data_IF_909512726015
#
_entry.id   IF_909512726015
#
_cell.length_a   1.000
_cell.length_b   1.000
_cell.length_c   1.000
_cell.angle_alpha   90.00
_cell.angle_beta   90.00
_cell.angle_gamma   90.00
#
_symmetry.space_group_name_H-M   'P 1'
#
loop_
_entity.id
_entity.type
_entity.pdbx_description
1 polymer ?
#
# COMPACT_ATOMS: atom_id res chain seq x y z
N UNK A 1 12.67 -46.07 26.43
CA UNK A 1 12.45 -45.10 25.30
C UNK A 1 11.28 -45.20 24.58
N UNK A 2 10.01 -45.69 25.34
CA UNK A 2 8.69 -45.41 24.78
C UNK A 2 7.79 -44.34 24.90
N UNK A 3 8.05 -43.93 26.39
CA UNK A 3 7.61 -42.93 26.76
C UNK A 3 7.60 -41.49 26.61
N UNK A 4 8.77 -41.41 26.13
CA UNK A 4 9.27 -40.00 25.82
C UNK A 4 8.47 -39.52 24.17
N UNK A 5 8.86 -40.44 23.30
CA UNK A 5 7.85 -40.66 22.18
C UNK A 5 6.06 -39.37 22.29
N UNK A 6 5.86 -40.42 23.13
CA UNK A 6 4.46 -40.26 23.36
C UNK A 6 4.40 -38.04 23.65
N UNK A 7 5.28 -38.00 24.65
CA UNK A 7 5.43 -36.43 24.45
C UNK A 7 5.58 -35.21 23.85
N UNK A 8 6.32 -35.90 22.98
CA UNK A 8 7.03 -34.90 21.92
C UNK A 8 5.78 -34.93 21.21
N UNK A 9 4.63 -36.20 20.68
CA UNK A 9 3.96 -35.96 19.30
C UNK A 9 2.37 -34.98 20.36
N UNK A 10 2.93 -34.58 21.31
CA UNK A 10 1.58 -33.44 22.00
C UNK A 10 1.55 -32.23 22.08
N UNK A 11 3.29 -31.61 21.52
CA UNK A 11 3.55 -30.56 21.49
C UNK A 11 3.52 -29.61 19.78
N UNK A 12 3.32 -30.32 19.02
CA UNK A 12 2.91 -30.24 17.65
C UNK A 12 1.75 -30.23 17.34
N UNK A 13 0.78 -29.61 18.14
CA UNK A 13 -0.66 -29.34 17.83
C UNK A 13 -0.72 -27.94 17.76
N UNK A 14 0.22 -27.58 18.73
CA UNK A 14 -0.56 -26.02 18.67
C UNK A 14 0.13 -24.61 18.06
N UNK A 15 0.89 -24.82 17.15
CA UNK A 15 0.86 -23.99 16.35
C UNK A 15 0.24 -23.59 15.14
N UNK A 16 -0.66 -23.51 15.09
CA UNK A 16 -1.55 -22.83 14.18
C UNK A 16 -2.99 -22.71 14.46
N UNK A 17 -2.76 -21.70 15.41
CA UNK A 17 -3.93 -20.21 15.43
C UNK A 17 -2.94 -19.02 15.89
N UNK A 18 -1.84 -18.07 15.15
CA UNK A 18 -1.48 -17.21 15.50
C UNK A 18 -1.32 -16.27 14.10
N UNK A 19 -2.31 -15.73 13.42
CA UNK A 19 -2.04 -14.87 12.33
C UNK A 19 -2.84 -13.89 11.97
N UNK A 20 -4.24 -14.32 12.55
CA UNK A 20 -5.50 -13.27 12.49
C UNK A 20 -4.98 -11.35 12.96
N UNK A 21 -4.42 -11.41 14.27
CA UNK A 21 -4.16 -9.85 14.47
C UNK A 21 -2.84 -9.05 13.91
N UNK A 22 -1.96 -10.00 13.32
CA UNK A 22 -0.65 -9.01 12.81
C UNK A 22 -1.87 -8.45 11.52
N UNK A 23 -2.35 -9.26 11.50
CA UNK A 23 -3.05 -8.71 9.26
C UNK A 23 -4.22 -7.34 9.30
N UNK A 24 -4.89 -7.31 10.64
CA UNK A 24 -5.49 -6.53 11.06
C UNK A 24 -4.94 -4.84 10.89
N UNK A 25 -3.61 -5.28 11.81
CA UNK A 25 -3.13 -3.56 12.23
C UNK A 25 -2.35 -3.34 11.07
N UNK A 26 -1.70 -3.92 10.26
CA UNK A 26 -0.83 -4.02 9.41
C UNK A 26 -1.88 -2.89 8.33
N UNK A 27 -3.11 -3.84 8.15
CA UNK A 27 -4.23 -2.86 6.88
C UNK A 27 -4.68 -1.78 7.77
N UNK A 28 -4.60 -1.29 8.62
CA UNK A 28 -5.00 0.32 9.18
C UNK A 28 -3.88 0.82 8.53
N UNK A 29 -2.77 0.55 9.07
CA UNK A 29 -1.55 1.36 9.23
C UNK A 29 -1.52 1.61 7.05
N UNK A 30 -1.59 0.83 6.73
CA UNK A 30 -1.35 1.07 5.22
C UNK A 30 -3.00 1.50 4.30
N UNK A 31 -4.01 1.87 5.24
CA UNK A 31 -5.11 2.51 4.97
C UNK A 31 -4.62 3.89 5.68
N UNK A 32 -3.97 4.27 6.69
CA UNK A 32 -3.91 5.66 7.11
C UNK A 32 -2.76 6.24 6.58
N UNK A 33 -1.66 5.40 5.93
CA UNK A 33 -1.01 6.34 4.98
C UNK A 33 -1.44 6.37 3.85
N UNK A 34 -2.21 5.33 2.43
CA UNK A 34 -2.97 5.53 1.64
C UNK A 34 -3.44 7.14 1.78
N UNK A 35 -4.59 7.02 2.93
CA UNK A 35 -5.09 8.51 3.13
C UNK A 35 -4.40 9.67 3.42
N UNK A 36 -3.63 9.78 4.04
CA UNK A 36 -2.43 10.96 4.38
C UNK A 36 -2.01 11.14 3.02
N UNK A 37 -1.45 10.52 2.60
CA UNK A 37 -0.86 10.83 0.96
C UNK A 37 -1.91 11.37 0.11
N UNK A 38 -2.99 10.72 0.00
CA UNK A 38 -4.10 11.49 -0.86
C UNK A 38 -4.24 13.03 -0.35
N UNK A 39 -4.73 12.66 0.83
CA UNK A 39 -5.07 14.04 1.46
C UNK A 39 -4.11 15.19 1.23
N UNK A 40 -2.38 15.25 1.28
CA UNK A 40 -1.56 15.84 1.08
C UNK A 40 -1.88 16.41 -0.63
N UNK A 41 -2.07 15.53 -1.14
CA UNK A 41 -2.04 15.63 -2.85
C UNK A 41 -3.38 16.08 -3.18
N UNK A 42 -4.34 16.14 -2.82
CA UNK A 42 -5.35 16.77 -2.50
C UNK A 42 -5.39 18.40 -2.25
N UNK A 43 -4.69 18.79 -1.15
CA UNK A 43 -4.22 20.33 -0.77
C UNK A 43 -3.73 20.96 -2.11
N UNK A 44 -2.47 20.35 -2.65
CA UNK A 44 -1.35 20.54 -3.51
C UNK A 44 -2.43 20.46 -4.80
N UNK A 45 -3.13 20.09 -5.11
CA UNK A 45 -3.66 19.40 -6.54
C UNK A 45 -5.15 20.12 -6.65
N UNK A 46 -5.78 19.93 -5.76
CA UNK A 46 -7.22 20.80 -5.96
C UNK A 46 -8.23 19.83 -6.76
N UNK A 47 -8.01 18.34 -6.51
CA UNK A 47 -9.00 17.53 -7.01
C UNK A 47 -10.15 16.92 -6.03
N UNK A 48 -11.43 16.65 -6.83
CA UNK A 48 -12.70 16.57 -5.64
C UNK A 48 -12.59 15.73 -4.95
N UNK A 49 -13.46 15.65 -3.75
CA UNK A 49 -13.44 14.75 -2.71
C UNK A 49 -13.84 13.46 -3.27
N UNK A 50 -14.46 13.09 -4.55
CA UNK A 50 -15.01 11.87 -5.12
C UNK A 50 -13.23 11.51 -5.28
N UNK A 51 -12.76 12.39 -6.49
CA UNK A 51 -11.87 11.82 -6.75
C UNK A 51 -10.84 11.35 -5.55
N UNK A 52 -10.69 11.98 -4.32
CA UNK A 52 -9.52 11.66 -3.17
C UNK A 52 -10.09 9.96 -2.84
N UNK A 53 -11.52 9.95 -2.34
CA UNK A 53 -12.01 8.51 -2.31
C UNK A 53 -10.93 7.13 -3.35
N UNK A 54 -11.43 7.59 -4.32
CA UNK A 54 -11.14 6.62 -5.36
C UNK A 54 -9.60 6.65 -5.84
N UNK A 55 -8.87 8.02 -5.34
CA UNK A 55 -7.25 7.52 -5.14
C UNK A 55 -7.29 7.29 -4.16
N UNK A 56 -7.80 7.01 -2.77
CA UNK A 56 -7.19 6.23 -1.81
C UNK A 56 -7.18 4.66 -1.55
N UNK A 57 -8.28 4.67 -2.43
CA UNK A 57 -9.11 3.09 -2.65
C UNK A 57 -7.70 2.29 -3.58
N UNK A 58 -7.29 3.41 -4.50
CA UNK A 58 -6.26 2.52 -5.52
C UNK A 58 -5.00 2.50 -4.86
N UNK A 59 -4.38 3.44 -4.25
CA UNK A 59 -3.41 3.60 -3.47
C UNK A 59 -3.50 2.51 -2.86
N UNK A 60 -4.49 2.65 -1.62
CA UNK A 60 -4.50 1.33 -0.36
C UNK A 60 -4.41 0.29 -1.50
N UNK A 61 -4.66 -0.40 -2.53
CA UNK A 61 -4.93 -1.29 -3.27
C UNK A 61 -4.13 -1.72 -4.00
N UNK A 62 -3.24 -0.89 -4.19
CA UNK A 62 -1.57 -0.70 -4.48
C UNK A 62 -0.56 -1.70 -3.57
N UNK A 63 -0.70 -0.89 -2.30
CA UNK A 63 0.02 -1.11 -1.13
C UNK A 63 -0.40 -2.70 -0.71
N UNK A 64 -1.38 -3.11 -0.95
CA UNK A 64 -1.85 -4.44 -0.13
C UNK A 64 -1.19 -5.68 -1.16
N UNK A 65 -1.03 -5.40 -2.71
CA UNK A 65 -0.67 -6.34 -3.33
C UNK A 65 0.95 -6.22 -3.40
N UNK A 66 1.21 -4.99 -3.36
CA UNK A 66 2.93 -4.91 -2.62
C UNK A 66 3.17 -5.44 -1.57
N UNK A 67 2.62 -5.83 -0.32
CA UNK A 67 2.95 -6.65 0.66
C UNK A 67 2.50 -8.00 0.48
N UNK A 68 1.65 -8.22 -0.50
CA UNK A 68 1.14 -9.78 -0.53
C UNK A 68 2.54 -10.31 -1.43
N UNK A 69 3.09 -9.35 -2.38
CA UNK A 69 4.35 -9.92 -3.64
C UNK A 69 5.88 -9.77 -2.68
N UNK A 70 5.63 -9.10 -1.65
CA UNK A 70 6.75 -9.18 -0.46
C UNK A 70 6.80 -10.37 0.47
N UNK A 71 5.57 -10.59 1.15
CA UNK A 71 5.36 -11.99 1.34
C UNK A 71 5.06 -13.50 1.01
N UNK A 72 5.33 -13.39 -0.63
CA UNK A 72 5.61 -14.52 -1.26
C UNK A 72 6.79 -14.69 -1.64
N UNK A 73 7.33 -16.13 -1.02
CA UNK A 73 7.96 -16.90 -1.08
C UNK A 73 8.76 -17.49 -2.60
N UNK A 74 7.59 -17.40 -3.31
CA UNK A 74 8.04 -18.60 -4.27
C UNK A 74 7.69 -17.70 -5.67
N UNK A 75 7.23 -16.05 -5.53
CA UNK A 75 7.14 -15.07 -6.68
C UNK A 75 8.18 -14.64 -7.05
N UNK A 76 7.95 -14.11 -8.21
CA UNK A 76 9.14 -12.74 -9.03
C UNK A 76 8.25 -11.31 -8.59
N UNK A 77 8.79 -11.44 -7.24
CA UNK A 77 7.86 -10.51 -6.29
C UNK A 77 8.07 -8.81 -6.92
N UNK A 78 9.37 -8.46 -7.74
CA UNK A 78 9.06 -7.55 -9.08
C UNK A 78 8.79 -7.75 -9.73
N UNK A 79 8.24 -8.44 -10.90
CA UNK A 79 7.26 -8.62 -11.59
C UNK A 79 6.10 -7.82 -11.55
N UNK A 80 5.67 -8.72 -9.50
CA UNK A 80 4.67 -8.30 -9.21
C UNK A 80 4.64 -7.04 -9.15
N UNK A 81 5.32 -6.60 -8.32
CA UNK A 81 5.13 -4.73 -7.92
C UNK A 81 4.95 -4.02 -9.12
N UNK A 82 6.08 -4.41 -10.27
CA UNK A 82 5.74 -3.55 -11.60
C UNK A 82 4.50 -3.86 -11.90
N UNK A 83 3.35 -4.82 -12.06
CA UNK A 83 2.42 -5.02 -12.64
C UNK A 83 1.30 -3.67 -11.76
N UNK A 84 1.45 -4.18 -10.74
CA UNK A 84 0.71 -3.27 -9.11
C UNK A 84 0.82 -2.21 -9.75
N UNK A 85 2.59 -1.32 -9.85
CA UNK A 85 2.07 -0.51 -10.47
C UNK A 85 2.24 0.44 -11.60
N UNK A 86 2.08 -0.33 -12.52
CA UNK A 86 1.33 0.20 -13.87
C UNK A 86 -0.20 -0.36 -14.01
N UNK A 87 -0.85 -0.55 -12.84
CA UNK A 87 -2.52 -0.59 -12.78
C UNK A 87 -2.47 0.12 -12.54
N UNK A 88 -2.12 0.64 -11.03
CA UNK A 88 -1.89 2.02 -10.23
C UNK A 88 -1.81 3.36 -11.34
N UNK A 89 -1.16 3.29 -11.84
CA UNK A 89 -0.94 4.06 -12.75
C UNK A 89 -1.90 4.70 -13.66
N UNK A 90 -2.14 3.17 -14.29
CA UNK A 90 -3.16 3.92 -15.39
C UNK A 90 -4.91 3.45 -14.52
N UNK A 91 -4.97 3.38 -13.42
CA UNK A 91 -6.15 3.99 -13.15
C UNK A 91 -6.14 5.31 -12.34
N UNK A 92 -5.14 5.73 -11.76
CA UNK A 92 -4.97 7.49 -11.40
C UNK A 92 -4.70 7.72 -12.43
N UNK A 93 -4.50 7.80 -13.85
CA UNK A 93 -4.89 8.46 -15.69
C UNK A 93 -6.53 8.70 -15.59
N UNK A 94 -6.95 7.37 -15.28
CA UNK A 94 -8.66 7.75 -15.33
C UNK A 94 -9.41 8.48 -14.36
N UNK A 95 -8.97 8.53 -12.94
CA UNK A 95 -9.84 9.40 -12.01
C UNK A 95 -9.43 10.95 -11.96
N UNK A 96 -8.19 11.39 -12.71
CA UNK A 96 -7.37 12.19 -12.40
C UNK A 96 -7.36 12.58 -13.75
N UNK A 97 -7.85 14.10 -13.70
CA UNK A 97 -7.50 14.66 -15.53
C UNK A 97 -5.87 14.88 -15.77
N UNK A 98 -5.60 15.21 -16.86
CA UNK A 98 -4.19 14.99 -17.43
C UNK A 98 -3.46 16.51 -16.58
N UNK A 99 -3.76 16.87 -16.34
CA UNK A 99 -3.05 18.10 -15.92
C UNK A 99 -2.96 17.33 -13.79
N UNK A 100 -4.18 17.18 -13.28
CA UNK A 100 -4.50 16.95 -12.33
C UNK A 100 -2.82 15.56 -12.14
N UNK A 101 -3.00 14.84 -12.80
CA UNK A 101 -2.13 13.48 -13.04
C UNK A 101 -1.19 13.47 -12.85
N UNK A 102 -0.57 14.61 -14.03
CA UNK A 102 1.38 14.90 -14.53
C UNK A 102 1.74 15.81 -12.77
N UNK A 103 0.87 16.79 -11.87
CA UNK A 103 1.61 17.30 -10.87
C UNK A 103 1.34 16.12 -9.97
N UNK A 104 0.59 14.82 -9.70
CA UNK A 104 0.26 14.10 -8.72
C UNK A 104 2.09 13.10 -9.06
N UNK A 105 1.64 12.55 -10.56
CA UNK A 105 3.02 11.95 -10.97
C UNK A 105 4.74 13.38 -10.33
N UNK A 106 4.68 14.02 -10.65
CA UNK A 106 5.89 14.56 -10.11
C UNK A 106 5.95 15.13 -8.67
N UNK A 107 4.62 14.72 -7.65
CA UNK A 107 4.93 14.88 -6.26
C UNK A 107 5.29 13.14 -5.93
N UNK A 108 5.10 12.26 -6.17
CA UNK A 108 5.44 10.80 -6.37
C UNK A 108 7.03 10.84 -6.68
N UNK A 109 7.34 11.51 -7.16
CA UNK A 109 8.81 11.51 -8.04
C UNK A 109 9.30 12.42 -7.01
N UNK A 110 9.25 13.50 -6.03
CA UNK A 110 9.65 14.26 -5.34
C UNK A 110 10.22 15.10 -6.13
N UNK A 111 9.51 15.50 -7.61
CA UNK A 111 10.30 16.31 -8.38
C UNK A 111 9.50 18.02 -8.01
N UNK A 112 8.47 18.19 -7.43
CA UNK A 112 8.09 19.19 -6.85
C UNK A 112 8.13 19.03 -5.17
N UNK A 113 8.82 19.77 -4.59
CA UNK A 113 8.64 20.29 -3.52
C UNK A 113 8.42 21.30 -2.61
N UNK A 114 7.75 21.27 -1.01
CA UNK A 114 6.70 22.76 -0.66
C UNK A 114 8.17 23.36 -0.28
N UNK A 115 8.62 24.35 -0.55
CA UNK A 115 9.80 25.62 -0.73
C UNK A 115 8.83 26.63 0.26
N UNK A 116 9.10 27.04 1.32
CA UNK A 116 8.46 28.81 1.48
C UNK A 116 8.81 29.40 0.71
N UNK A 117 8.29 30.09 -0.07
CA UNK A 117 8.02 30.92 -0.77
C UNK A 117 9.13 32.28 -0.32
N UNK A 118 10.43 32.58 -0.33
CA UNK A 118 10.94 33.93 -0.38
C UNK A 118 9.65 34.79 -0.57
N UNK A 119 9.36 35.85 0.76
CA UNK A 119 8.69 36.84 0.24
C UNK A 119 10.13 37.92 -0.44
N UNK A 120 9.61 38.25 -1.78
CA UNK A 120 10.66 39.55 -1.86
C UNK A 120 10.35 40.18 -1.69
#
# INVERSE_FOLDING_TARGET
MKRFAFIASLIMVFSVAYSGEKTTIIRDILTEYAAQKVDNRQELIQFSNQQAKELTQTELNYLLEVQKAENCRCCNTANKIKKSAEKRDSELQKILTREQYLKYEALDKNRIKKHPLRAL
#
